data_IF_761325433560
#
_entry.id   IF_761325433560
#
_cell.length_a   1.000
_cell.length_b   1.000
_cell.length_c   1.000
_cell.angle_alpha   90.00
_cell.angle_beta   90.00
_cell.angle_gamma   90.00
#
_symmetry.space_group_name_H-M   'P 1'
#
loop_
_entity.id
_entity.type
_entity.pdbx_description
1 polymer ?
#
# COMPACT_ATOMS: atom_id res chain seq x y z
N UNK A 1 31.25 -2.24 -4.77
CA UNK A 1 30.16 -2.22 -5.93
C UNK A 1 30.48 -2.81 -6.88
N UNK A 2 28.99 -4.41 -6.89
CA UNK A 2 28.96 -5.61 -7.73
C UNK A 2 28.16 -4.64 -9.19
N UNK A 3 29.34 -5.08 -10.46
CA UNK A 3 29.32 -4.83 -11.57
C UNK A 3 27.82 -4.95 -11.90
N UNK A 4 26.89 -4.28 -12.28
CA UNK A 4 25.85 -4.87 -13.27
C UNK A 4 25.95 -5.00 -14.50
N UNK A 5 26.05 -6.04 -14.43
CA UNK A 5 26.87 -7.03 -16.08
C UNK A 5 25.81 -7.11 -17.19
N UNK A 6 24.50 -6.60 -16.62
CA UNK A 6 23.22 -6.49 -17.64
C UNK A 6 22.55 -7.61 -17.81
N UNK A 7 22.68 -8.94 -17.01
CA UNK A 7 22.09 -10.02 -17.53
C UNK A 7 20.73 -9.57 -16.04
N UNK A 8 19.59 -10.34 -16.60
CA UNK A 8 18.41 -10.11 -15.92
C UNK A 8 18.56 -11.56 -15.23
N UNK A 9 18.65 -10.78 -13.65
CA UNK A 9 18.72 -11.85 -13.02
C UNK A 9 17.02 -13.16 -13.03
N UNK A 10 17.28 -13.89 -12.31
CA UNK A 10 16.42 -15.42 -12.41
C UNK A 10 15.68 -14.36 -11.79
N UNK A 11 14.28 -14.70 -12.08
CA UNK A 11 12.86 -14.12 -11.58
C UNK A 11 12.16 -15.37 -11.17
N UNK A 12 11.34 -15.50 -9.78
CA UNK A 12 10.50 -16.26 -9.61
C UNK A 12 9.10 -15.49 -9.56
N UNK A 13 8.22 -16.01 -10.05
CA UNK A 13 6.74 -15.61 -10.60
C UNK A 13 6.46 -16.12 -9.75
N UNK A 14 5.33 -15.67 -8.74
CA UNK A 14 4.09 -16.05 -7.78
C UNK A 14 2.91 -15.51 -7.92
N UNK A 15 2.12 -16.18 -8.23
CA UNK A 15 0.60 -16.34 -8.81
C UNK A 15 -0.14 -16.77 -7.91
N UNK A 16 -1.63 -16.77 -7.71
CA UNK A 16 -2.68 -17.12 -6.82
C UNK A 16 -3.11 -18.65 -7.74
N UNK A 17 -3.12 -19.06 -7.23
CA UNK A 17 -4.17 -20.40 -7.34
C UNK A 17 -5.64 -20.43 -7.81
N UNK A 18 -6.13 -19.55 -7.09
CA UNK A 18 -7.43 -19.27 -7.36
C UNK A 18 -7.57 -18.12 -8.31
N UNK A 19 -6.26 -17.36 -9.49
CA UNK A 19 -6.15 -16.55 -10.10
C UNK A 19 -7.76 -17.19 -11.78
N UNK A 20 -8.51 -16.28 -11.84
CA UNK A 20 -9.26 -16.34 -13.08
C UNK A 20 -8.74 -16.69 -14.28
N UNK A 21 -9.80 -16.94 -15.54
CA UNK A 21 -9.45 -17.14 -17.06
C UNK A 21 -8.44 -16.33 -17.16
N UNK A 22 -9.29 -15.08 -17.14
CA UNK A 22 -8.75 -13.56 -17.75
C UNK A 22 -7.50 -13.38 -17.05
N UNK A 23 -7.30 -13.37 -15.66
CA UNK A 23 -5.68 -13.48 -14.63
C UNK A 23 -4.83 -14.25 -15.65
N UNK A 24 -5.22 -15.63 -15.86
CA UNK A 24 -4.30 -16.36 -16.26
C UNK A 24 -3.58 -16.21 -17.96
N UNK A 25 -4.76 -15.54 -18.85
CA UNK A 25 -4.43 -14.99 -20.18
C UNK A 25 -3.33 -13.82 -19.80
N UNK A 26 -3.66 -12.70 -19.54
CA UNK A 26 -2.80 -11.63 -18.81
C UNK A 26 -1.53 -12.50 -18.33
N UNK A 27 -1.54 -13.30 -17.69
CA UNK A 27 -0.10 -13.64 -16.92
C UNK A 27 0.89 -14.19 -17.77
N UNK A 28 0.02 -15.04 -18.88
CA UNK A 28 0.82 -15.80 -20.07
C UNK A 28 1.25 -14.68 -20.88
N UNK A 29 0.97 -13.71 -21.22
CA UNK A 29 1.54 -12.54 -22.26
C UNK A 29 2.55 -12.18 -21.45
N UNK A 30 2.52 -11.29 -20.27
CA UNK A 30 3.59 -10.74 -19.31
C UNK A 30 5.02 -11.78 -18.79
N UNK A 31 4.40 -13.08 -18.69
CA UNK A 31 5.45 -14.03 -18.83
C UNK A 31 6.01 -14.31 -19.90
N UNK A 32 5.51 -14.61 -21.04
CA UNK A 32 6.10 -14.25 -22.45
C UNK A 32 7.44 -13.17 -22.61
N UNK A 33 7.03 -11.95 -21.88
CA UNK A 33 8.26 -11.09 -22.44
C UNK A 33 9.09 -11.05 -21.12
N UNK A 34 9.35 -11.80 -19.61
CA UNK A 34 9.69 -12.13 -18.97
C UNK A 34 10.84 -13.01 -19.47
N UNK A 35 10.20 -14.20 -19.71
CA UNK A 35 10.88 -15.69 -20.26
C UNK A 35 11.96 -15.12 -21.47
N UNK A 36 11.45 -14.11 -22.28
CA UNK A 36 12.38 -13.47 -23.59
C UNK A 36 13.52 -13.12 -22.96
N UNK A 37 13.52 -12.29 -21.84
CA UNK A 37 14.94 -11.76 -21.17
C UNK A 37 15.87 -12.82 -20.04
N UNK A 38 15.15 -13.89 -19.51
CA UNK A 38 15.80 -14.42 -18.83
C UNK A 38 15.14 -15.90 -18.05
N UNK A 39 15.59 -16.43 -17.23
CA UNK A 39 14.80 -17.66 -16.60
C UNK A 39 14.12 -17.22 -15.76
N UNK A 40 12.58 -17.82 -15.89
CA UNK A 40 11.66 -17.30 -15.29
C UNK A 40 10.68 -18.78 -14.34
N UNK A 41 10.90 -19.12 -13.26
CA UNK A 41 9.96 -20.38 -12.56
C UNK A 41 9.29 -19.53 -12.07
N UNK A 42 7.97 -20.26 -11.89
CA UNK A 42 6.48 -19.85 -11.99
C UNK A 42 5.96 -21.03 -11.01
N UNK A 43 6.22 -20.29 -9.71
CA UNK A 43 4.78 -21.10 -8.89
C UNK A 43 3.37 -20.58 -8.43
N UNK A 44 2.57 -21.80 -8.24
CA UNK A 44 1.32 -21.24 -7.62
C UNK A 44 0.95 -21.71 -6.33
N UNK A 45 0.76 -20.06 -5.63
CA UNK A 45 0.32 -20.01 -4.12
C UNK A 45 -1.21 -20.68 -3.67
N UNK A 46 -1.81 -21.27 -2.77
CA UNK A 46 -2.91 -21.42 -2.56
C UNK A 46 -2.81 -20.41 -1.05
N UNK A 47 -2.03 -20.75 -0.25
CA UNK A 47 -2.15 -20.06 0.98
C UNK A 47 -0.86 -18.98 1.28
N UNK A 48 -0.69 -18.66 2.92
CA UNK A 48 0.15 -17.39 2.86
C UNK A 48 1.67 -18.47 3.44
N UNK A 49 1.26 -19.99 3.24
CA UNK A 49 2.56 -20.95 3.97
C UNK A 49 3.05 -21.24 2.87
N UNK A 50 2.23 -21.65 1.48
CA UNK A 50 2.95 -21.46 0.51
C UNK A 50 3.79 -20.39 -0.03
N UNK A 51 3.28 -19.46 0.31
CA UNK A 51 3.85 -17.75 -0.05
C UNK A 51 5.05 -18.10 0.57
N UNK A 52 5.13 -18.26 1.98
CA UNK A 52 6.92 -18.24 2.50
C UNK A 52 7.42 -19.31 2.63
N UNK A 53 7.13 -20.81 1.65
CA UNK A 53 7.55 -21.55 1.24
C UNK A 53 8.39 -20.68 0.02
N UNK A 54 7.83 -20.35 -1.08
CA UNK A 54 8.25 -20.13 -2.09
C UNK A 54 9.14 -18.75 -1.68
N UNK A 55 8.60 -17.71 -1.48
CA UNK A 55 9.90 -16.80 -0.99
C UNK A 55 11.12 -17.18 0.04
N UNK A 56 10.90 -18.43 1.05
CA UNK A 56 12.20 -19.01 1.40
C UNK A 56 12.91 -19.56 0.71
N UNK A 57 12.61 -20.13 -0.32
CA UNK A 57 13.18 -20.47 -1.44
C UNK A 57 13.80 -19.90 -2.63
N UNK A 58 13.74 -18.83 -2.36
CA UNK A 58 13.78 -17.56 -4.02
C UNK A 58 15.49 -17.96 -3.97
N UNK A 59 16.60 -18.14 -3.07
CA UNK A 59 17.95 -18.38 -3.78
C UNK A 59 18.26 -17.34 -4.35
N UNK A 60 17.93 -15.74 -3.61
CA UNK A 60 18.65 -14.58 -4.39
C UNK A 60 18.00 -13.88 -5.76
N UNK A 61 16.76 -14.96 -5.90
CA UNK A 61 16.04 -14.45 -7.29
C UNK A 61 15.59 -13.17 -6.77
N UNK A 62 15.14 -12.83 -8.15
CA UNK A 62 14.14 -11.14 -8.04
C UNK A 62 12.49 -12.01 -7.74
N UNK A 63 11.82 -11.50 -7.09
CA UNK A 63 10.38 -12.08 -7.14
C UNK A 63 9.69 -11.39 -7.70
N UNK A 64 8.69 -11.42 -8.48
CA UNK A 64 7.62 -11.14 -9.45
C UNK A 64 6.48 -11.40 -8.49
N UNK A 65 5.03 -10.89 -7.83
CA UNK A 65 4.09 -11.25 -7.66
C UNK A 65 3.17 -10.89 -8.61
N UNK A 66 2.50 -11.53 -9.25
CA UNK A 66 1.07 -11.16 -10.23
C UNK A 66 -0.49 -11.25 -9.34
N UNK A 67 -0.84 -10.01 -9.34
CA UNK A 67 -1.59 -9.87 -8.21
C UNK A 67 -2.05 -8.12 -8.27
N UNK A 68 -3.16 -7.96 -7.22
CA UNK A 68 -3.23 -6.20 -7.10
C UNK A 68 -2.68 -5.97 -5.23
N UNK A 69 -2.92 -5.05 -4.96
CA UNK A 69 -2.29 -4.13 -3.58
C UNK A 69 -1.81 -5.64 -2.41
N UNK A 70 -3.71 -6.35 -2.37
CA UNK A 70 -3.64 -7.15 -1.21
C UNK A 70 -2.15 -8.55 -1.56
N UNK A 71 -1.69 -9.01 -2.78
CA UNK A 71 -0.90 -9.86 -3.02
C UNK A 71 0.36 -9.37 -3.09
N UNK A 72 0.15 -7.65 -3.14
CA UNK A 72 1.79 -6.90 -2.73
C UNK A 72 2.33 -7.12 -1.20
N UNK A 73 1.37 -6.57 -0.91
CA UNK A 73 1.14 -7.08 0.82
C UNK A 73 1.25 -8.06 1.83
N UNK A 74 0.71 -9.08 0.73
CA UNK A 74 0.97 -10.80 1.51
C UNK A 74 2.06 -11.17 1.24
N UNK A 75 2.97 -10.36 0.08
CA UNK A 75 4.64 -10.89 -0.60
C UNK A 75 5.39 -10.64 0.77
N UNK A 76 5.06 -8.69 0.95
CA UNK A 76 5.66 -8.35 1.76
C UNK A 76 5.97 -8.72 2.87
N UNK A 77 4.78 -9.09 3.49
CA UNK A 77 4.88 -10.17 4.71
C UNK A 77 5.33 -11.36 5.25
N UNK A 78 5.34 -12.01 3.64
CA UNK A 78 5.90 -13.28 3.77
C UNK A 78 7.23 -13.15 3.63
N UNK A 79 7.83 -12.19 2.55
CA UNK A 79 9.45 -11.44 3.21
C UNK A 79 9.97 -11.17 4.35
N UNK A 80 9.25 -10.14 5.12
CA UNK A 80 9.41 -10.15 6.44
C UNK A 80 9.64 -11.69 7.23
N UNK A 81 8.35 -11.95 6.98
CA UNK A 81 8.29 -13.57 7.96
C UNK A 81 9.85 -14.63 7.84
N UNK A 82 10.34 -14.81 6.82
CA UNK A 82 11.59 -15.20 6.67
C UNK A 82 12.92 -13.96 6.76
N UNK A 83 12.89 -13.03 7.32
CA UNK A 83 14.04 -12.56 7.80
C UNK A 83 14.49 -11.50 6.48
N UNK A 84 14.22 -11.40 5.31
CA UNK A 84 14.49 -11.29 4.30
C UNK A 84 14.09 -9.66 3.61
N UNK A 85 13.49 -8.92 4.15
CA UNK A 85 13.75 -7.36 4.21
C UNK A 85 15.10 -6.99 4.96
N UNK A 86 15.23 -5.78 4.30
CA UNK A 86 16.53 -5.15 4.85
C UNK A 86 15.27 -4.43 5.99
N UNK A 87 16.31 -4.35 7.34
CA UNK A 87 15.20 -3.33 8.50
C UNK A 87 16.56 -2.70 9.10
N UNK A 88 16.62 -1.69 9.80
CA UNK A 88 17.32 -1.56 10.91
C UNK A 88 18.35 -2.05 11.70
N UNK A 89 17.57 -3.28 12.28
CA UNK A 89 17.70 -4.26 12.71
C UNK A 89 18.96 -5.62 12.26
N UNK A 90 18.89 -5.34 10.91
CA UNK A 90 19.75 -6.41 9.72
C UNK A 90 19.82 -5.30 8.30
N UNK A 91 20.90 -4.34 8.58
CA UNK A 91 21.08 -3.50 7.64
C UNK A 91 21.72 -4.23 6.74
N UNK A 92 22.54 -5.15 7.00
CA UNK A 92 23.38 -6.09 6.00
C UNK A 92 22.70 -7.01 5.21
N UNK A 93 21.76 -6.90 5.61
CA UNK A 93 20.47 -7.87 4.37
C UNK A 93 20.47 -7.30 3.11
N UNK A 94 20.95 -8.31 2.49
CA UNK A 94 20.10 -7.45 0.59
C UNK A 94 18.58 -7.31 0.62
N UNK A 95 18.58 -6.15 0.43
CA UNK A 95 17.31 -5.93 0.15
C UNK A 95 16.12 -6.47 -1.08
N UNK A 96 15.09 -7.29 -0.95
CA UNK A 96 14.94 -8.27 -1.88
C UNK A 96 14.16 -7.24 -3.03
N UNK A 97 14.29 -7.95 -4.45
CA UNK A 97 14.12 -7.38 -5.15
C UNK A 97 12.91 -8.42 -6.49
N UNK A 98 11.81 -7.07 -6.07
CA UNK A 98 10.29 -7.25 -5.72
C UNK A 98 9.67 -6.65 -7.45
N UNK A 99 9.19 -7.53 -8.14
CA UNK A 99 8.22 -6.42 -9.37
C UNK A 99 6.78 -7.42 -8.64
N UNK A 100 5.86 -6.34 -9.66
CA UNK A 100 4.09 -6.56 -9.60
C UNK A 100 3.76 -6.26 -11.09
N UNK A 101 3.25 -7.52 -11.37
CA UNK A 101 2.20 -7.70 -12.15
C UNK A 101 0.49 -7.21 -12.16
N UNK A 102 0.43 -6.36 -12.04
CA UNK A 102 -0.97 -5.53 -11.45
C UNK A 102 -2.52 -5.93 -12.17
N UNK A 103 -3.05 -7.32 -11.55
CA UNK A 103 -4.15 -7.93 -12.01
C UNK A 103 -5.78 -7.47 -11.35
N UNK A 104 -5.19 -6.67 -9.89
CA UNK A 104 -6.45 -6.08 -9.04
C UNK A 104 -6.93 -5.06 -9.37
N UNK A 105 -8.23 -4.60 -8.93
CA UNK A 105 -9.03 -3.53 -9.40
C UNK A 105 -8.41 -2.12 -8.89
N UNK A 106 -8.18 -1.97 -8.14
CA UNK A 106 -7.32 -1.00 -7.46
C UNK A 106 -5.77 -0.42 -7.64
N UNK A 107 -4.44 -1.61 -7.47
CA UNK A 107 -3.27 -0.83 -8.10
C UNK A 107 -2.94 0.28 -7.76
N UNK A 108 -3.21 0.69 -6.75
CA UNK A 108 -3.08 2.09 -5.86
C UNK A 108 -1.59 1.98 -5.67
N UNK A 109 -0.93 1.05 -5.13
CA UNK A 109 0.88 1.51 -5.08
C UNK A 109 1.73 1.19 -6.27
N UNK A 110 0.78 -0.02 -7.41
CA UNK A 110 1.95 0.00 -8.83
C UNK A 110 0.81 1.74 -9.39
N UNK A 111 0.06 2.05 -9.14
CA UNK A 111 -0.06 3.58 -9.92
C UNK A 111 0.73 4.98 -9.12
N UNK A 112 0.80 4.38 -7.19
CA UNK A 112 1.96 5.38 -6.91
C UNK A 112 3.53 5.29 -7.40
N UNK A 113 3.61 4.48 -8.51
CA UNK A 113 5.02 4.16 -8.52
C UNK A 113 5.11 4.31 -10.16
N UNK A 114 4.04 4.26 -10.65
CA UNK A 114 4.08 5.03 -11.85
C UNK A 114 4.17 3.00 -12.98
N UNK A 115 4.19 2.11 -12.08
CA UNK A 115 3.84 0.82 -13.14
C UNK A 115 2.80 1.19 -14.41
N UNK A 116 3.10 0.48 -15.21
CA UNK A 116 1.89 0.11 -16.16
C UNK A 116 0.69 -0.93 -15.65
N UNK A 117 -0.50 -0.64 -15.64
CA UNK A 117 -1.65 -1.21 -15.49
C UNK A 117 -1.92 -2.75 -16.06
N UNK A 118 -1.79 -2.41 -17.08
CA UNK A 118 -1.77 -3.67 -17.78
C UNK A 118 0.52 -4.80 -17.43
N UNK A 119 -0.57 -6.28 -17.40
CA UNK A 119 0.51 -6.71 -17.00
C UNK A 119 1.59 -7.19 -17.89
N UNK A 120 1.40 -6.91 -19.19
CA UNK A 120 2.97 -6.98 -20.14
C UNK A 120 3.55 -5.76 -20.06
N UNK A 121 2.68 -4.34 -20.30
CA UNK A 121 3.51 -3.34 -19.80
C UNK A 121 4.51 -3.40 -18.44
N UNK A 122 4.18 -3.49 -17.31
CA UNK A 122 4.65 -4.05 -16.13
C UNK A 122 6.15 -4.90 -16.36
N UNK A 123 5.86 -6.12 -16.82
CA UNK A 123 6.64 -7.32 -17.43
C UNK A 123 8.04 -6.45 -18.01
N UNK A 124 8.01 -5.61 -18.92
CA UNK A 124 8.90 -4.87 -20.28
C UNK A 124 9.36 -4.02 -19.08
N UNK A 125 8.79 -3.05 -17.97
CA UNK A 125 9.84 -2.46 -17.06
C UNK A 125 10.31 -3.16 -16.26
N UNK A 126 10.06 -4.55 -15.42
CA UNK A 126 10.69 -5.34 -15.22
C UNK A 126 12.11 -6.09 -15.71
N UNK A 127 11.79 -5.58 -17.06
CA UNK A 127 12.64 -6.35 -18.61
C UNK A 127 13.79 -4.97 -18.09
N UNK A 128 13.45 -3.58 -18.46
CA UNK A 128 14.47 -2.65 -18.40
C UNK A 128 14.83 -2.21 -17.37
N UNK A 129 14.81 -3.47 -16.09
CA UNK A 129 15.55 -2.90 -15.08
C UNK A 129 15.51 -2.19 -13.64
N UNK A 130 14.91 -1.00 -14.23
CA UNK A 130 15.46 0.03 -13.25
C UNK A 130 14.50 -0.38 -12.20
N UNK A 131 15.04 0.12 -11.03
CA UNK A 131 14.69 -0.27 -9.49
C UNK A 131 14.84 1.32 -8.60
N UNK A 132 14.33 1.09 -7.45
CA UNK A 132 14.31 2.10 -6.46
C UNK A 132 13.95 1.63 -5.02
N UNK A 133 14.31 1.46 -4.18
CA UNK A 133 14.32 1.13 -2.40
C UNK A 133 13.01 1.67 -2.49
N UNK A 134 12.35 0.84 -1.31
CA UNK A 134 11.03 1.09 -0.98
C UNK A 134 10.77 0.87 0.29
N UNK A 135 10.32 1.63 1.14
CA UNK A 135 10.03 1.80 2.67
C UNK A 135 9.00 1.29 2.66
N UNK A 136 8.98 0.30 3.87
CA UNK A 136 7.72 0.05 4.60
C UNK A 136 7.47 0.87 6.10
N UNK A 137 5.99 0.75 6.56
CA UNK A 137 5.76 1.59 8.30
C UNK A 137 5.62 0.06 8.51
N UNK A 138 6.28 0.03 10.00
CA UNK A 138 6.41 -1.41 11.17
C UNK A 138 5.52 -0.68 12.13
N UNK A 139 4.39 -1.20 12.60
CA UNK A 139 3.65 -1.05 13.90
C UNK A 139 4.12 -1.28 14.73
N UNK A 140 4.05 -1.03 16.27
CA UNK A 140 4.16 -1.47 17.63
C UNK A 140 4.01 -2.73 18.16
N UNK A 141 3.02 -3.62 17.37
CA UNK A 141 2.58 -5.25 17.08
C UNK A 141 3.33 -5.64 16.50
N UNK A 142 4.16 -5.27 15.02
CA UNK A 142 5.34 -5.48 14.17
C UNK A 142 4.20 -5.99 13.03
N UNK A 143 3.09 -5.28 12.94
CA UNK A 143 2.38 -5.37 11.53
C UNK A 143 3.20 -4.34 10.27
N UNK A 144 2.85 -4.41 8.91
CA UNK A 144 3.54 -3.99 8.22
C UNK A 144 2.32 -3.10 7.49
N UNK A 145 2.47 -1.98 6.63
CA UNK A 145 1.88 -1.12 5.75
C UNK A 145 2.63 -1.11 4.78
N UNK A 146 1.93 -1.34 3.52
CA UNK A 146 3.16 -1.36 2.29
C UNK A 146 2.83 0.16 1.57
N UNK A 147 1.54 0.35 1.53
CA UNK A 147 0.68 1.40 1.43
C UNK A 147 0.15 2.82 1.95
N UNK A 148 -0.78 2.16 3.07
CA UNK A 148 -1.39 3.30 3.59
C UNK A 148 -2.39 2.69 4.82
N UNK A 149 -1.77 3.32 6.26
CA UNK A 149 -2.43 3.02 7.35
C UNK A 149 -3.43 4.35 7.66
N UNK A 150 -4.80 3.94 7.74
CA UNK A 150 -5.45 5.22 8.45
C UNK A 150 -6.51 4.80 9.00
N UNK A 151 -6.64 5.77 10.13
CA UNK A 151 -8.26 5.99 11.26
C UNK A 151 -8.89 7.19 10.82
N UNK A 152 -10.09 6.64 11.62
CA UNK A 152 -11.60 7.75 10.93
C UNK A 152 -12.43 6.70 10.15
N UNK A 153 -12.92 8.13 9.38
CA UNK A 153 -14.06 7.86 8.34
C UNK A 153 -13.41 6.96 7.24
N UNK A 154 -11.92 6.75 7.46
CA UNK A 154 -11.28 5.97 5.96
C UNK A 154 -12.02 4.60 6.55
N UNK A 155 -11.54 4.17 7.82
CA UNK A 155 -11.51 3.10 8.62
C UNK A 155 -13.08 2.56 8.78
N UNK A 156 -14.01 3.19 9.06
CA UNK A 156 -15.30 3.29 9.10
C UNK A 156 -16.06 2.86 7.76
N UNK A 157 -15.22 3.24 6.53
CA UNK A 157 -15.67 3.14 5.38
C UNK A 157 -15.70 1.43 4.90
N UNK A 158 -14.38 1.41 5.13
CA UNK A 158 -13.90 0.17 5.03
C UNK A 158 -14.97 -1.25 5.88
N UNK A 159 -15.09 -0.99 7.13
CA UNK A 159 -16.18 -1.76 7.47
C UNK A 159 -17.72 -1.50 7.25
N UNK A 160 -18.19 -0.42 6.85
CA UNK A 160 -19.37 -0.32 6.37
C UNK A 160 -19.89 -1.11 4.75
N UNK A 161 -18.53 -0.56 3.52
CA UNK A 161 -18.44 -1.18 2.51
C UNK A 161 -18.55 -2.85 2.86
N UNK A 162 -18.25 -3.42 3.65
CA UNK A 162 -18.23 -4.98 3.85
C UNK A 162 -19.72 -5.97 3.03
N UNK A 163 -20.85 -5.77 3.64
CA UNK A 163 -22.51 -5.95 3.37
C UNK A 163 -22.49 -5.85 1.94
N UNK A 164 -22.02 -4.28 1.42
CA UNK A 164 -22.50 -3.70 -0.03
C UNK A 164 -21.60 -4.18 -1.17
N UNK A 165 -19.74 -4.38 -0.75
CA UNK A 165 -19.34 -5.16 -1.38
C UNK A 165 -19.39 -6.45 -1.57
N UNK A 166 -19.70 -7.25 -0.51
CA UNK A 166 -20.26 -8.51 -1.22
C UNK A 166 -21.47 -8.69 -1.29
N UNK A 167 -22.66 -8.15 -1.91
CA UNK A 167 -23.65 -7.86 -2.20
C UNK A 167 -23.64 -7.61 -3.95
N UNK A 168 -22.69 -6.26 -4.07
CA UNK A 168 -22.40 -5.49 -5.28
C UNK A 168 -21.24 -6.67 -6.34
N UNK A 169 -20.63 -6.85 -5.84
CA UNK A 169 -19.11 -8.13 -6.33
C UNK A 169 -19.75 -9.33 -7.01
N UNK A 170 -21.07 -9.56 -6.38
CA UNK A 170 -22.13 -10.59 -7.21
C UNK A 170 -22.37 -9.83 -8.58
N UNK A 171 -22.44 -8.78 -8.90
CA UNK A 171 -22.84 -8.14 -10.42
C UNK A 171 -21.47 -7.54 -10.84
N UNK A 172 -20.60 -7.51 -10.49
CA UNK A 172 -19.37 -7.16 -11.09
C UNK A 172 -19.42 -5.45 -10.76
N UNK A 173 -19.96 -4.70 -9.55
CA UNK A 173 -20.00 -3.67 -9.56
C UNK A 173 -19.51 -3.98 -7.43
N UNK A 174 -18.17 -4.34 -7.56
CA UNK A 174 -17.93 -4.20 -6.01
C UNK A 174 -16.76 -3.08 -5.43
N UNK A 175 -16.49 -2.13 -6.50
CA UNK A 175 -15.85 -0.65 -6.34
C UNK A 175 -17.19 0.45 -5.72
N UNK A 176 -18.43 0.01 -6.37
CA UNK A 176 -19.64 0.93 -5.89
C UNK A 176 -19.54 0.58 -4.45
N UNK A 177 -19.93 -0.44 -4.14
CA UNK A 177 -19.88 -0.57 -2.46
C UNK A 177 -19.18 0.15 -1.27
N UNK A 178 -17.61 0.56 -1.94
CA UNK A 178 -17.04 1.14 -1.08
C UNK A 178 -16.84 2.60 -1.54
N UNK A 179 -17.48 2.65 -2.84
CA UNK A 179 -17.79 4.52 -2.88
C UNK A 179 -19.45 4.76 -1.60
N UNK A 180 -20.49 3.99 -1.62
CA UNK A 180 -21.24 3.98 -1.09
C UNK A 180 -20.89 3.68 0.59
N UNK A 181 -19.91 2.72 1.02
CA UNK A 181 -19.56 2.77 2.31
C UNK A 181 -19.01 3.98 2.45
N UNK A 182 -18.07 4.79 2.11
CA UNK A 182 -17.11 5.74 2.35
C UNK A 182 -17.85 7.24 2.22
N UNK A 183 -19.04 7.27 1.58
CA UNK A 183 -20.11 8.41 1.41
C UNK A 183 -21.27 8.17 3.24
N UNK A 184 -21.61 6.96 3.13
CA UNK A 184 -22.21 6.70 4.35
C UNK A 184 -21.27 7.06 5.51
N UNK A 185 -20.23 6.79 6.01
CA UNK A 185 -19.08 7.12 7.27
C UNK A 185 -18.82 8.81 6.93
N UNK A 186 -18.72 9.17 5.54
CA UNK A 186 -18.22 10.28 5.77
C UNK A 186 -19.69 11.47 6.57
N UNK A 187 -21.16 10.73 6.09
CA UNK A 187 -22.28 12.00 6.87
C UNK A 187 -22.41 11.46 7.69
N UNK A 188 -22.08 10.57 8.24
CA UNK A 188 -22.77 10.29 9.82
C UNK A 188 -21.19 10.33 11.12
N UNK A 189 -20.21 10.26 10.56
CA UNK A 189 -18.80 10.29 11.33
C UNK A 189 -19.16 11.64 12.44
N UNK A 190 -19.11 11.41 13.80
CA UNK A 190 -19.14 12.27 14.38
C UNK A 190 -17.40 12.91 15.04
N UNK A 191 -16.67 12.29 14.22
CA UNK A 191 -15.24 12.44 14.52
C UNK A 191 -14.85 11.70 15.86
N UNK A 192 -13.29 11.59 16.03
CA UNK A 192 -12.64 10.87 17.26
C UNK A 192 -11.90 11.61 17.71
N UNK A 193 -11.64 11.87 18.98
CA UNK A 193 -11.00 12.59 20.10
C UNK A 193 -9.71 11.53 19.84
N UNK A 194 -8.63 12.36 19.04
CA UNK A 194 -7.42 11.66 19.36
C UNK A 194 -6.44 12.75 19.24
N UNK A 195 -5.19 12.32 19.44
CA UNK A 195 -4.18 12.66 20.28
C UNK A 195 -3.20 12.14 18.82
N UNK A 196 -2.16 12.90 18.04
CA UNK A 196 -1.55 12.56 17.01
C UNK A 196 0.12 13.26 17.31
N UNK A 197 0.73 12.46 17.38
CA UNK A 197 1.88 12.79 17.38
C UNK A 197 3.14 12.17 16.23
N UNK A 198 3.58 13.27 15.44
CA UNK A 198 4.91 13.05 14.75
C UNK A 198 6.29 13.44 15.36
N UNK A 199 6.96 12.36 15.15
CA UNK A 199 8.53 12.72 15.71
C UNK A 199 8.70 13.42 16.69
N UNK A 200 7.88 13.00 17.93
CA UNK A 200 7.85 13.75 19.25
C UNK A 200 6.90 14.99 19.54
N UNK A 201 6.75 15.25 18.21
CA UNK A 201 5.50 16.52 18.72
C UNK A 201 3.95 16.31 18.38
N UNK A 202 3.30 16.82 19.16
CA UNK A 202 1.59 16.57 19.13
C UNK A 202 0.96 17.91 18.22
N UNK A 203 0.71 16.98 17.17
CA UNK A 203 0.26 18.20 16.16
C UNK A 203 -1.40 18.10 16.23
N UNK A 204 -1.86 17.40 17.35
CA UNK A 204 -3.52 17.37 17.48
C UNK A 204 -4.09 17.03 18.61
N UNK A 205 -3.83 18.04 19.53
CA UNK A 205 -3.91 18.12 20.90
C UNK A 205 -5.52 18.19 21.06
N UNK A 206 -6.87 17.39 21.41
CA UNK A 206 -8.12 17.68 22.13
C UNK A 206 -9.09 18.34 20.73
N UNK A 207 -8.57 17.97 19.58
CA UNK A 207 -9.31 18.73 18.63
C UNK A 207 -10.17 17.56 18.55
N UNK A 208 -11.46 17.53 17.79
CA UNK A 208 -12.21 16.05 17.33
C UNK A 208 -11.51 16.04 15.72
N UNK A 209 -10.72 14.76 14.98
CA UNK A 209 -10.22 14.49 14.21
C UNK A 209 -11.40 13.67 13.17
N UNK A 210 -11.33 13.90 12.22
CA UNK A 210 -12.42 13.35 11.14
C UNK A 210 -11.57 11.79 10.16
N UNK A 211 -10.41 11.93 10.05
CA UNK A 211 -9.17 11.23 9.44
C UNK A 211 -7.61 11.46 9.57
N UNK A 212 -7.16 10.29 10.81
CA UNK A 212 -5.72 10.33 10.01
C UNK A 212 -4.89 9.41 8.98
N UNK A 213 -4.17 9.58 8.59
CA UNK A 213 -3.81 8.60 7.80
C UNK A 213 -1.80 9.00 7.60
N UNK A 214 -1.34 7.58 7.31
CA UNK A 214 -0.65 7.58 7.57
C UNK A 214 0.19 6.49 6.24
N UNK A 215 0.67 7.47 5.38
CA UNK A 215 1.08 6.69 4.07
C UNK A 215 2.36 6.49 3.75
N UNK A 216 2.58 5.22 3.14
CA UNK A 216 3.89 5.27 2.34
C UNK A 216 3.55 5.81 0.90
N UNK A 217 2.56 5.03 0.12
CA UNK A 217 1.89 5.64 -0.94
C UNK A 217 0.75 6.28 -0.81
N UNK A 218 0.49 7.03 -2.13
CA UNK A 218 -0.44 8.29 -2.70
C UNK A 218 -1.58 8.12 -2.19
N UNK A 219 -2.13 6.46 -3.11
CA UNK A 219 -3.67 6.44 -3.27
C UNK A 219 -3.86 5.45 -2.36
N UNK A 220 -5.63 5.62 -2.28
CA UNK A 220 -6.29 4.63 -2.31
C UNK A 220 -7.57 4.27 -2.36
N UNK A 221 -8.30 2.75 -2.31
CA UNK A 221 -9.47 2.70 -2.95
C UNK A 221 -9.70 2.74 -4.60
N UNK A 222 -9.03 2.51 -5.74
CA UNK A 222 -8.41 2.71 -6.71
C UNK A 222 -8.20 4.43 -7.10
N UNK A 223 -7.81 4.76 -6.49
CA UNK A 223 -6.97 6.16 -6.82
C UNK A 223 -7.93 7.49 -6.03
N UNK A 224 -8.19 7.47 -5.37
CA UNK A 224 -8.15 8.26 -4.14
C UNK A 224 -7.00 8.82 -3.86
N UNK A 225 -6.24 9.77 -4.26
CA UNK A 225 -5.28 10.64 -3.96
C UNK A 225 -5.51 11.03 -1.69
N UNK A 226 -4.91 10.11 -1.27
CA UNK A 226 -5.05 10.32 0.25
C UNK A 226 -3.80 11.03 0.75
N UNK A 227 -2.65 10.90 0.39
CA UNK A 227 -1.56 11.93 0.74
C UNK A 227 -0.71 12.32 -0.78
N UNK A 228 -1.64 12.89 -1.60
CA UNK A 228 -0.60 13.57 -2.89
C UNK A 228 0.78 14.28 -2.56
N UNK A 229 1.66 13.25 -3.01
CA UNK A 229 3.07 13.80 -3.43
C UNK A 229 4.10 12.69 -1.95
N UNK A 230 3.15 11.61 -1.61
CA UNK A 230 4.24 10.48 -0.84
C UNK A 230 4.78 10.06 -1.68
N UNK A 231 5.87 9.76 -1.24
CA UNK A 231 7.38 8.94 -2.26
C UNK A 231 7.78 8.03 -0.79
N UNK A 232 7.28 6.52 -1.30
CA UNK A 232 7.64 5.57 -0.89
C UNK A 232 9.10 5.29 -0.33
N UNK A 233 10.32 5.81 -0.89
CA UNK A 233 11.44 5.69 -0.80
C UNK A 233 12.48 7.13 -0.43
N UNK A 234 11.92 7.64 0.15
CA UNK A 234 12.80 8.91 1.04
C UNK A 234 12.99 8.89 2.50
N UNK A 235 12.56 7.63 3.12
CA UNK A 235 12.56 7.17 4.08
C UNK A 235 12.01 8.04 5.32
N UNK A 236 10.68 8.70 5.05
CA UNK A 236 9.20 9.84 6.05
C UNK A 236 8.21 8.85 4.86
N UNK A 237 7.08 8.91 6.67
CA UNK A 237 5.32 8.51 6.06
C UNK A 237 5.05 9.99 6.09
N UNK A 238 4.16 9.94 5.17
CA UNK A 238 3.42 11.50 4.91
C UNK A 238 2.29 11.33 5.97
N UNK A 239 1.96 11.91 6.42
CA UNK A 239 0.76 11.77 7.46
C UNK A 239 -0.22 13.06 7.53
N UNK A 240 -1.15 12.80 6.99
CA UNK A 240 -2.13 13.77 7.33
C UNK A 240 -3.42 13.35 8.11
N UNK A 241 -3.95 15.08 8.58
CA UNK A 241 -4.48 15.06 9.54
C UNK A 241 -6.11 15.81 9.47
N UNK A 242 -7.17 15.70 9.29
CA UNK A 242 -8.52 16.17 8.87
C UNK A 242 -9.38 16.74 10.28
N UNK A 243 -9.77 17.86 10.40
CA UNK A 243 -10.45 18.36 11.21
C UNK A 243 -11.89 18.41 11.14
N UNK A 244 -12.75 18.25 9.71
CA UNK A 244 -13.55 18.48 8.88
C UNK A 244 -14.30 17.29 9.19
N UNK A 245 -14.90 17.78 10.53
CA UNK A 245 -15.72 17.32 11.43
C UNK A 245 -17.34 17.73 10.83
N UNK A 246 -17.39 19.02 10.46
CA UNK A 246 -18.75 19.77 10.45
C UNK A 246 -19.05 18.98 9.11
N UNK A 247 -20.71 18.93 9.26
CA UNK A 247 -21.19 18.29 8.27
C UNK A 247 -20.73 18.60 6.50
N UNK A 248 -21.44 19.93 5.96
CA UNK A 248 -20.10 20.60 5.10
C UNK A 248 -18.99 20.57 4.59
N UNK A 249 -18.12 20.41 5.77
CA UNK A 249 -17.08 20.08 6.00
C UNK A 249 -16.79 18.99 5.38
N UNK A 250 -17.31 17.91 6.12
CA UNK A 250 -16.89 16.62 5.47
C UNK A 250 -16.92 16.20 3.88
N UNK A 251 -17.89 16.78 3.26
CA UNK A 251 -18.63 16.82 1.71
C UNK A 251 -17.65 17.58 1.27
N UNK A 252 -17.17 18.61 1.64
CA UNK A 252 -15.78 19.41 0.63
C UNK A 252 -14.39 18.76 1.18
N UNK A 253 -14.22 17.75 1.93
CA UNK A 253 -13.05 17.23 2.38
C UNK A 253 -13.25 15.58 1.21
N UNK A 254 -14.33 15.11 1.39
CA UNK A 254 -14.35 14.25 0.34
C UNK A 254 -14.41 14.33 -1.05
N UNK A 255 -14.44 15.52 -1.46
CA UNK A 255 -14.77 15.91 -2.72
C UNK A 255 -13.27 16.78 -3.45
N UNK A 256 -12.45 17.29 -2.08
CA UNK A 256 -11.28 17.47 -2.51
C UNK A 256 -10.44 16.61 -2.03
N UNK A 257 -10.06 15.41 -1.49
CA UNK A 257 -9.95 14.22 -1.83
C UNK A 257 -9.63 13.54 -3.54
N UNK A 258 -11.24 13.42 -3.82
CA UNK A 258 -11.30 12.86 -4.95
C UNK A 258 -10.37 13.78 -6.03
N UNK A 259 -10.08 14.70 -5.92
CA UNK A 259 -9.20 15.53 -6.74
C UNK A 259 -7.38 15.92 -5.97
N UNK A 260 -7.40 14.99 -4.99
CA UNK A 260 -5.68 15.12 -4.59
C UNK A 260 -6.08 17.16 -4.07
N UNK A 261 -6.57 17.24 -3.87
CA UNK A 261 -6.21 19.20 -3.54
C UNK A 261 -7.11 19.25 -2.44
N UNK A 262 -7.15 18.02 -1.14
CA UNK A 262 -7.89 18.48 0.43
C UNK A 262 -6.44 19.06 1.19
N UNK A 263 -5.26 18.47 0.49
CA UNK A 263 -3.98 19.57 1.52
C UNK A 263 -3.71 20.72 1.58
N UNK A 264 -4.62 21.48 0.32
CA UNK A 264 -4.51 23.04 0.34
C UNK A 264 -5.68 23.29 1.69
N UNK A 265 -6.59 22.63 1.92
CA UNK A 265 -7.36 22.88 3.09
C UNK A 265 -6.94 23.57 4.48
N UNK A 266 -7.85 24.31 5.23
CA UNK A 266 -7.33 24.80 6.41
C UNK A 266 -7.56 24.06 7.38
N UNK A 267 -8.49 23.19 7.15
CA UNK A 267 -8.92 22.15 8.48
C UNK A 267 -8.31 20.99 7.67
N UNK A 268 -6.86 20.84 7.03
CA UNK A 268 -5.78 19.69 6.93
C UNK A 268 -4.81 20.03 7.24
N UNK A 269 -4.02 19.53 7.77
CA UNK A 269 -2.70 19.24 8.11
C UNK A 269 -1.80 18.12 7.48
N UNK A 270 -0.83 18.40 6.80
CA UNK A 270 0.03 17.69 6.49
C UNK A 270 1.37 17.82 6.75
N UNK A 271 2.45 16.79 7.36
CA UNK A 271 3.31 16.99 7.76
C UNK A 271 4.21 15.12 7.01
N UNK A 272 5.27 15.24 7.07
CA UNK A 272 6.29 14.25 6.69
C UNK A 272 7.08 13.67 7.97
N UNK A 273 6.86 12.40 8.76
CA UNK A 273 7.50 12.19 9.51
C UNK A 273 7.99 10.40 9.96
N UNK A 274 8.98 9.97 10.67
CA UNK A 274 9.63 9.20 10.70
C UNK A 274 9.52 7.98 11.75
N UNK A 275 8.57 8.59 12.67
CA UNK A 275 7.37 7.84 13.63
C UNK A 275 6.26 8.78 13.90
N UNK A 276 4.84 8.32 13.27
CA UNK A 276 3.74 8.29 13.75
C UNK A 276 3.24 7.85 14.79
N UNK A 277 2.65 8.27 16.10
CA UNK A 277 1.47 7.97 17.07
C UNK A 277 0.41 8.40 17.23
N UNK A 278 -0.50 7.71 17.15
CA UNK A 278 -2.09 7.67 17.31
C UNK A 278 -2.73 7.34 18.47
N UNK A 279 -3.29 8.33 19.07
CA UNK A 279 -3.78 7.74 20.94
C UNK A 279 -5.49 7.94 20.45
N UNK A 280 -5.88 7.26 21.40
CA UNK A 280 -7.18 7.77 21.28
C UNK A 280 -7.66 8.47 22.63
N UNK A 281 -8.14 9.43 22.81
CA UNK A 281 -8.42 10.00 24.19
C UNK A 281 -9.32 9.62 24.92
N UNK A 282 -10.46 8.85 24.45
CA UNK A 282 -11.39 8.48 24.93
C UNK A 282 -11.93 7.12 24.04
N UNK A 283 -12.56 6.02 24.38
CA UNK A 283 -12.63 4.86 24.27
C UNK A 283 -11.56 4.03 22.93
N UNK A 284 -11.81 3.94 21.90
CA UNK A 284 -11.03 3.14 21.08
C UNK A 284 -10.94 3.52 19.48
N UNK A 285 -10.29 3.21 18.51
CA UNK A 285 -10.18 3.43 16.79
C UNK A 285 -9.90 2.05 16.50
N UNK A 286 -10.50 2.15 15.40
CA UNK A 286 -10.12 0.79 14.26
C UNK A 286 -8.91 1.47 13.13
N UNK A 287 -7.91 0.75 13.15
CA UNK A 287 -7.13 1.36 11.75
C UNK A 287 -7.03 0.21 10.73
N UNK A 288 -7.77 0.85 9.86
CA UNK A 288 -7.48 0.21 8.44
C UNK A 288 -6.17 -0.01 7.83
N UNK A 289 -5.66 -0.82 7.88
CA UNK A 289 -4.18 -1.07 6.75
C UNK A 289 -4.19 -2.11 5.51
N UNK A 290 -3.60 -0.99 4.73
CA UNK A 290 -3.86 -1.58 3.09
C UNK A 290 -4.88 -2.55 3.01
N UNK A 291 -6.39 -2.15 3.62
CA UNK A 291 -7.43 -2.45 3.41
C UNK A 291 -7.41 -3.44 4.46
N UNK A 292 -6.93 -3.92 5.59
CA UNK A 292 -7.27 -5.07 6.60
C UNK A 292 -7.81 -3.80 8.22
N UNK A 293 -8.43 -4.58 8.29
CA UNK A 293 -9.23 -3.61 9.66
C UNK A 293 -8.30 -4.54 10.86
N UNK A 294 -8.03 -3.51 11.49
CA UNK A 294 -7.31 -3.97 13.21
C UNK A 294 -8.85 -4.12 14.24
N UNK A 295 -8.66 -4.93 15.27
CA UNK A 295 -9.32 -5.14 16.22
C UNK A 295 -9.34 -3.50 17.02
N UNK A 296 -9.97 -2.79 17.59
CA UNK A 296 -10.59 -1.78 18.75
C UNK A 296 -9.61 -1.46 19.41
N UNK A 297 -8.73 -0.49 19.19
CA UNK A 297 -7.07 -0.21 19.93
C UNK A 297 -7.03 1.08 20.50
N UNK A 298 -6.60 1.42 21.69
CA UNK A 298 -6.28 2.83 22.14
C UNK A 298 -4.89 3.69 21.53
N UNK A 299 -4.39 2.78 21.22
CA UNK A 299 -2.65 3.25 20.53
C UNK A 299 -1.82 2.61 19.93
N UNK A 300 -1.78 3.17 18.77
CA UNK A 300 -1.18 2.41 17.76
C UNK A 300 0.38 3.94 17.38
N UNK A 301 1.58 3.08 16.73
CA UNK A 301 2.67 3.98 16.78
C UNK A 301 2.77 3.19 15.36
N UNK A 302 3.35 4.08 14.12
CA UNK A 302 4.13 3.16 13.17
C UNK A 302 5.61 4.03 12.70
N UNK A 303 6.83 3.41 12.92
CA UNK A 303 7.88 3.65 12.10
C UNK A 303 8.03 3.23 10.88
N UNK A 304 8.74 4.46 9.85
CA UNK A 304 9.50 4.38 8.82
C UNK A 304 10.48 3.19 9.00
N UNK A 305 10.66 2.13 8.22
CA UNK A 305 11.99 0.63 7.67
C UNK A 305 12.59 1.15 6.27
N UNK A 306 13.25 2.22 5.95
CA UNK A 306 13.99 2.96 4.95
C UNK A 306 14.55 1.19 4.58
N UNK A 307 13.80 1.57 2.57
CA UNK A 307 14.52 0.91 1.21
C UNK A 307 14.51 -0.81 2.22
N UNK A 308 13.64 -0.96 2.67
CA UNK A 308 13.18 -2.52 3.00
C UNK A 308 13.00 -4.06 2.20
N UNK A 309 12.78 -3.11 0.92
CA UNK A 309 12.83 -4.26 -0.43
C UNK A 309 13.36 -2.96 -1.54
N UNK A 310 13.26 -3.55 -2.92
CA UNK A 310 13.70 -2.10 -3.80
C UNK A 310 12.48 -3.57 -5.14
N UNK A 311 12.04 -2.23 -5.67
CA UNK A 311 10.78 -2.60 -6.39
C UNK A 311 11.23 -2.03 -8.15
N UNK A 312 11.22 -2.72 -9.20
CA UNK A 312 10.85 -2.53 -10.60
C UNK A 312 10.03 -1.39 -10.74
N UNK A 313 10.67 -0.31 -11.76
CA UNK A 313 9.51 0.94 -11.83
C UNK A 313 9.84 1.47 -13.09
N UNK A 314 9.27 2.36 -13.47
CA UNK A 314 9.50 2.70 -15.30
C UNK A 314 10.84 3.88 -14.51
N UNK A 315 11.69 4.32 -16.26
CA UNK A 315 12.70 4.98 -15.93
C UNK A 315 12.11 6.09 -15.92
N UNK A 316 12.29 7.38 -14.53
CA UNK A 316 11.77 8.38 -14.21
C UNK A 316 12.23 8.96 -16.53
N UNK A 317 11.09 9.77 -16.71
CA UNK A 317 11.48 10.44 -17.90
C UNK A 317 12.15 11.66 -16.97
N UNK A 318 13.42 12.30 -17.22
CA UNK A 318 14.15 12.97 -16.55
C UNK A 318 13.42 14.37 -17.13
N UNK A 319 13.05 15.20 -16.08
CA UNK A 319 12.60 16.34 -15.85
C UNK A 319 13.27 17.51 -16.81
N UNK A 320 13.50 17.44 -17.95
CA UNK A 320 14.08 18.80 -18.91
C UNK A 320 13.34 19.97 -18.49
#
# INVERSE_FOLDING_TARGET
MARDDGSVRPLLLVTNAAAGSTDATAVGEALEVLRAAGPVEVVATEDLDDLRGAVGGRDGRGIVVAGGDGSLHALVGALDSVGALRTPRTPDVEAPLVGLLPLGTGNDFSRALGVPRDPRGAAEVIVAGHRVPVDVLRDDAGGLVVNVAHVGVGAEAGERAGPWKARLSRVGLGVLGYAVGAVAALVTSDGWRLSVVADGEELAGGRRVLQVAVANGRTIGGGAEIAPGADASDGLADLTVSWATGPLARVRYGLAMRRGRHGAREDVLRVRAREVTVRARRGTFTVNTDGELSDPLRRRTWRVEPGAYRMFVPAQKGSR
#
